data_IF_649954777700
#
_entry.id   IF_649954777700
#
_cell.length_a   1.000
_cell.length_b   1.000
_cell.length_c   1.000
_cell.angle_alpha   90.00
_cell.angle_beta   90.00
_cell.angle_gamma   90.00
#
_symmetry.space_group_name_H-M   'P 1'
#
loop_
_entity.id
_entity.type
_entity.pdbx_description
1 polymer ?
#
# COMPACT_ATOMS: atom_id res chain seq x y z
N UNK A 1 10.82 -32.27 -37.21
CA UNK A 1 10.27 -32.03 -36.21
C UNK A 1 9.17 -30.92 -36.22
N UNK A 2 9.30 -30.34 -36.48
CA UNK A 2 8.06 -28.93 -36.71
C UNK A 2 6.46 -29.43 -37.02
N UNK A 3 6.46 -30.18 -37.92
CA UNK A 3 5.11 -31.05 -38.46
C UNK A 3 3.91 -31.41 -37.70
N UNK A 4 4.73 -32.07 -36.41
CA UNK A 4 4.30 -32.96 -35.48
C UNK A 4 3.35 -32.17 -34.31
N UNK A 5 3.79 -31.05 -34.24
CA UNK A 5 3.26 -30.18 -32.93
C UNK A 5 2.44 -28.97 -33.92
N UNK A 6 2.49 -29.15 -34.98
CA UNK A 6 1.28 -27.21 -35.86
C UNK A 6 0.08 -28.23 -35.74
N UNK A 7 0.21 -29.79 -36.32
CA UNK A 7 -1.13 -30.93 -36.14
C UNK A 7 -2.42 -30.73 -35.04
N UNK A 8 -1.26 -30.82 -34.12
CA UNK A 8 -2.21 -31.11 -32.71
C UNK A 8 -1.88 -29.75 -31.64
N UNK A 9 -2.83 -28.67 -31.74
CA UNK A 9 -3.13 -27.57 -31.03
C UNK A 9 -3.01 -27.99 -29.52
N UNK A 10 -3.34 -28.46 -29.00
CA UNK A 10 -3.58 -29.51 -27.45
C UNK A 10 -1.92 -29.65 -27.17
N UNK A 11 -0.92 -30.55 -27.75
CA UNK A 11 0.15 -30.75 -27.69
C UNK A 11 1.26 -29.68 -27.31
N UNK A 12 0.74 -28.68 -28.26
CA UNK A 12 2.29 -27.88 -28.48
C UNK A 12 1.37 -26.67 -27.21
N UNK A 13 0.20 -26.09 -26.73
CA UNK A 13 0.28 -25.81 -25.82
C UNK A 13 0.49 -26.50 -24.23
N UNK A 14 0.27 -27.76 -24.37
CA UNK A 14 0.96 -28.05 -23.09
C UNK A 14 2.53 -28.30 -22.85
N UNK A 15 3.13 -28.32 -24.13
CA UNK A 15 4.33 -28.41 -24.31
C UNK A 15 4.85 -26.51 -23.77
N UNK A 16 4.16 -25.29 -24.32
CA UNK A 16 4.64 -24.01 -24.01
C UNK A 16 4.43 -23.74 -22.64
N UNK A 17 3.40 -24.51 -22.01
CA UNK A 17 3.09 -24.40 -20.33
C UNK A 17 4.25 -25.27 -19.56
N UNK A 18 4.32 -26.17 -19.58
CA UNK A 18 5.42 -27.03 -19.46
C UNK A 18 6.41 -26.58 -19.66
N UNK A 19 7.34 -25.66 -20.42
CA UNK A 19 8.54 -24.94 -20.47
C UNK A 19 8.45 -23.85 -19.95
N UNK A 20 7.32 -23.04 -19.46
CA UNK A 20 7.38 -22.16 -18.53
C UNK A 20 7.47 -22.24 -17.29
N UNK A 21 6.52 -23.71 -17.13
CA UNK A 21 6.38 -24.44 -15.62
C UNK A 21 8.12 -24.48 -15.30
N UNK A 22 8.47 -25.46 -16.37
CA UNK A 22 10.41 -25.46 -16.04
C UNK A 22 11.35 -23.86 -15.81
N UNK A 23 10.84 -23.12 -16.55
CA UNK A 23 11.75 -22.10 -16.39
C UNK A 23 11.53 -21.65 -14.87
N UNK A 24 9.74 -21.51 -14.42
CA UNK A 24 9.25 -20.45 -13.20
C UNK A 24 10.02 -21.81 -12.07
N UNK A 25 10.39 -23.17 -12.12
CA UNK A 25 11.16 -23.76 -11.15
C UNK A 25 12.36 -23.89 -11.31
N UNK A 26 13.40 -24.08 -12.43
CA UNK A 26 15.10 -22.96 -12.45
C UNK A 26 15.35 -22.12 -12.03
N UNK A 27 14.27 -21.21 -12.21
CA UNK A 27 14.87 -19.74 -11.52
C UNK A 27 13.98 -19.63 -10.46
N UNK A 28 13.69 -20.18 -9.87
CA UNK A 28 12.95 -20.18 -8.63
C UNK A 28 12.04 -18.51 -8.32
N UNK A 29 11.23 -18.54 -9.32
CA UNK A 29 10.48 -17.22 -9.40
C UNK A 29 9.57 -17.40 -8.28
N UNK A 30 8.80 -18.55 -7.74
CA UNK A 30 8.02 -18.38 -6.94
C UNK A 30 8.66 -17.72 -5.25
N UNK A 31 9.78 -18.37 -5.30
CA UNK A 31 10.43 -17.66 -3.30
C UNK A 31 11.00 -15.94 -3.69
N UNK A 32 11.31 -15.86 -5.50
CA UNK A 32 11.64 -14.30 -5.72
C UNK A 32 10.37 -13.10 -5.43
N UNK A 33 9.08 -13.42 -5.67
CA UNK A 33 7.58 -13.02 -5.70
C UNK A 33 7.26 -12.95 -4.29
N UNK A 34 7.64 -13.68 -3.89
CA UNK A 34 7.25 -14.02 -2.36
C UNK A 34 8.16 -13.17 -1.63
N UNK A 35 9.16 -13.14 -1.56
CA UNK A 35 10.62 -12.48 -1.06
C UNK A 35 10.59 -10.72 -1.06
N UNK A 36 10.20 -10.78 -2.46
CA UNK A 36 9.73 -9.09 -3.09
C UNK A 36 8.49 -8.66 -2.55
N UNK A 37 7.49 -9.50 -2.90
CA UNK A 37 5.72 -9.54 -1.92
C UNK A 37 6.27 -8.55 -0.26
N UNK A 38 7.36 -9.68 0.40
CA UNK A 38 7.17 -9.29 2.31
C UNK A 38 8.39 -8.06 1.91
N UNK A 39 8.83 -7.88 1.45
CA UNK A 39 9.69 -6.56 1.12
C UNK A 39 9.18 -5.27 0.99
N UNK A 40 8.12 -5.46 -0.37
CA UNK A 40 7.23 -4.13 -0.88
C UNK A 40 6.36 -3.92 0.59
N UNK A 41 5.75 -4.79 0.91
CA UNK A 41 4.87 -5.03 2.07
C UNK A 41 5.30 -3.59 3.53
N UNK A 42 6.47 -4.74 4.41
CA UNK A 42 7.30 -3.65 4.91
C UNK A 42 7.48 -2.50 3.99
N UNK A 43 8.19 -2.24 3.03
CA UNK A 43 8.37 -0.82 2.75
C UNK A 43 7.33 0.01 2.25
N UNK A 44 6.56 -0.46 1.70
CA UNK A 44 4.75 0.49 1.83
C UNK A 44 4.40 0.74 3.45
N UNK A 45 4.77 -0.11 4.34
CA UNK A 45 4.36 0.42 5.89
C UNK A 45 5.30 1.70 6.57
N UNK A 46 6.57 1.27 5.74
CA UNK A 46 7.41 2.40 6.63
C UNK A 46 7.01 3.74 5.25
N UNK A 47 6.65 3.73 4.33
CA UNK A 47 6.76 4.89 3.54
C UNK A 47 5.19 5.87 3.74
N UNK A 48 4.31 4.87 4.30
CA UNK A 48 3.03 6.08 5.04
C UNK A 48 3.56 6.03 6.44
N UNK A 49 4.26 5.17 7.39
CA UNK A 49 4.62 5.67 8.76
C UNK A 49 5.70 6.61 8.63
N UNK A 50 6.71 7.15 7.67
CA UNK A 50 7.66 8.05 7.60
C UNK A 50 6.93 9.46 6.46
N UNK A 51 5.64 8.89 6.02
CA UNK A 51 5.12 10.28 5.36
C UNK A 51 3.99 10.81 7.15
N UNK A 52 3.32 10.28 7.55
CA UNK A 52 3.24 11.18 8.53
C UNK A 52 3.90 11.36 9.51
N UNK A 53 4.94 10.87 9.76
CA UNK A 53 6.30 11.25 10.54
C UNK A 53 6.84 12.61 9.98
N UNK A 54 6.78 13.02 8.61
CA UNK A 54 7.46 14.21 7.85
C UNK A 54 6.32 15.06 7.99
N UNK A 55 5.36 14.89 8.20
CA UNK A 55 4.10 15.96 8.32
C UNK A 55 3.83 15.87 9.38
N UNK A 56 4.52 15.29 10.62
CA UNK A 56 4.48 15.62 11.87
C UNK A 56 5.70 16.84 12.38
N UNK A 57 6.37 16.18 11.94
CA UNK A 57 7.84 16.52 12.00
C UNK A 57 7.92 18.32 11.35
N UNK A 58 7.37 18.41 10.53
CA UNK A 58 7.70 19.76 9.64
C UNK A 58 6.38 20.77 10.32
N UNK A 59 5.74 20.55 11.02
CA UNK A 59 4.34 21.37 11.87
C UNK A 59 4.80 21.10 13.40
N UNK A 60 5.58 20.56 13.62
CA UNK A 60 5.95 20.62 15.53
C UNK A 60 6.11 21.70 15.87
N UNK A 61 6.75 22.40 15.36
CA UNK A 61 7.16 23.85 15.88
C UNK A 61 5.78 25.05 15.78
N UNK A 62 4.63 24.72 14.97
CA UNK A 62 3.43 25.51 14.60
C UNK A 62 2.18 25.34 15.24
N UNK A 63 2.74 23.92 15.69
CA UNK A 63 1.41 22.91 16.35
C UNK A 63 1.30 23.45 17.78
N UNK A 64 2.16 24.30 18.67
CA UNK A 64 1.60 25.21 19.44
C UNK A 64 0.93 26.22 19.65
N UNK A 65 0.94 26.90 18.78
CA UNK A 65 -0.38 28.24 17.99
C UNK A 65 -1.89 27.62 17.26
N UNK A 66 -1.78 26.33 17.42
CA UNK A 66 -2.74 25.66 16.60
C UNK A 66 -4.10 25.99 18.20
N UNK A 67 -5.54 26.04 17.12
CA UNK A 67 -7.05 25.64 17.81
C UNK A 67 -6.72 24.39 18.31
N UNK A 68 -7.42 23.94 19.52
CA UNK A 68 -7.53 22.92 19.93
C UNK A 68 -8.63 21.50 18.73
N UNK A 69 -9.40 22.22 18.13
CA UNK A 69 -9.67 21.75 17.27
C UNK A 69 -9.18 21.10 16.12
N UNK A 70 -7.85 21.40 15.35
CA UNK A 70 -7.49 21.76 14.42
C UNK A 70 -6.41 20.26 14.85
N UNK A 71 -5.29 20.82 15.79
CA UNK A 71 -5.01 19.19 16.20
C UNK A 71 -5.18 18.29 16.79
N UNK A 72 -6.45 18.06 17.68
CA UNK A 72 -7.25 16.78 17.51
C UNK A 72 -7.91 16.09 16.00
N UNK A 73 -8.01 17.10 15.10
CA UNK A 73 -8.59 16.30 13.49
C UNK A 73 -6.87 15.87 13.06
N UNK A 74 -5.89 16.53 13.24
CA UNK A 74 -4.73 16.04 12.96
C UNK A 74 -4.12 14.76 13.11
N UNK A 75 -3.68 14.90 14.65
CA UNK A 75 -3.53 13.82 15.78
C UNK A 75 -4.64 12.89 15.81
N UNK A 76 -5.71 12.30 15.51
CA UNK A 76 -7.16 12.05 15.24
C UNK A 76 -7.01 10.35 13.90
N UNK A 77 -6.62 11.82 12.80
CA UNK A 77 -6.49 11.17 11.36
C UNK A 77 -5.28 10.59 11.98
N UNK A 78 -4.02 11.01 11.93
CA UNK A 78 -2.75 10.04 11.92
C UNK A 78 -3.04 9.21 12.75
N UNK A 79 -3.65 8.92 13.73
CA UNK A 79 -3.78 7.47 14.79
C UNK A 79 -4.62 6.55 13.95
N UNK A 80 -5.48 7.13 13.61
CA UNK A 80 -6.40 6.23 12.78
C UNK A 80 -5.16 5.67 11.62
N UNK A 81 -4.38 6.55 10.79
CA UNK A 81 -4.35 5.69 9.99
C UNK A 81 -3.22 4.77 10.26
N UNK A 82 -2.52 5.14 11.27
CA UNK A 82 -1.56 4.05 11.78
C UNK A 82 -2.23 2.93 12.22
N UNK A 83 -2.93 3.10 13.21
CA UNK A 83 -3.96 1.33 13.80
C UNK A 83 -4.49 1.15 12.53
N UNK A 84 -5.23 1.63 11.29
CA UNK A 84 -5.47 0.95 9.84
C UNK A 84 -4.14 -0.07 9.46
N UNK A 85 -3.01 0.27 9.25
CA UNK A 85 -2.11 -0.25 9.13
C UNK A 85 -1.58 -0.99 10.08
N UNK A 86 -1.57 -0.95 11.57
CA UNK A 86 -1.19 -2.05 12.21
C UNK A 86 -1.97 -2.89 12.03
N UNK A 87 -3.44 -2.59 11.91
CA UNK A 87 -4.63 -3.99 11.61
C UNK A 87 -4.02 -4.45 10.45
N UNK A 88 -4.03 -3.96 9.32
CA UNK A 88 -3.40 -4.54 7.92
C UNK A 88 -2.36 -5.69 8.08
N UNK A 89 -1.63 -5.35 8.81
CA UNK A 89 -0.04 -6.07 8.80
C UNK A 89 -0.14 -7.06 9.80
N UNK A 90 -1.30 -6.70 10.89
CA UNK A 90 -1.09 -8.30 11.58
C UNK A 90 -2.11 -8.80 11.43
N UNK A 91 -3.22 -8.76 11.10
CA UNK A 91 -4.46 -9.96 10.47
C UNK A 91 -4.45 -9.73 9.02
N UNK A 92 -4.12 -9.27 8.36
CA UNK A 92 -4.12 -9.60 6.48
C UNK A 92 -5.52 -9.95 6.32
N UNK A 93 -6.14 -8.83 5.75
CA UNK A 93 -7.83 -8.46 5.75
C UNK A 93 -8.31 -9.30 4.51
N UNK A 94 -8.83 -10.58 4.64
CA UNK A 94 -9.60 -11.26 2.95
C UNK A 94 -10.70 -10.63 3.40
N UNK A 95 -11.38 -9.98 1.40
CA UNK A 95 -12.49 -9.85 1.43
C UNK A 95 -13.02 -8.01 1.40
N UNK A 96 -14.19 -7.95 1.66
CA UNK A 96 -14.94 -6.60 1.24
C UNK A 96 -14.22 -5.25 2.71
N UNK A 97 -13.70 -6.09 3.31
CA UNK A 97 -12.70 -4.97 4.35
C UNK A 97 -11.57 -4.33 4.25
N UNK A 98 -11.21 -4.94 2.80
CA UNK A 98 -10.28 -3.87 2.51
C UNK A 98 -10.86 -2.80 1.81
N UNK A 99 -11.92 -2.66 1.20
CA UNK A 99 -12.54 -1.35 1.22
C UNK A 99 -13.19 -0.40 2.62
N UNK A 100 -13.15 -0.95 3.58
CA UNK A 100 -13.09 -0.25 4.95
C UNK A 100 -11.77 0.17 5.31
N UNK A 101 -10.52 -0.32 4.86
CA UNK A 101 -9.54 0.11 5.37
C UNK A 101 -8.53 1.57 4.28
N UNK A 102 -9.35 1.17 2.77
CA UNK A 102 -9.08 1.96 2.13
C UNK A 102 -9.94 3.14 2.21
N UNK A 103 -11.13 2.97 2.60
CA UNK A 103 -12.08 3.99 2.78
C UNK A 103 -11.24 4.94 4.21
N UNK A 104 -11.37 4.31 5.11
CA UNK A 104 -10.46 5.38 6.62
C UNK A 104 -8.96 5.48 6.08
N UNK A 105 -8.57 5.04 5.55
CA UNK A 105 -7.00 5.80 5.47
C UNK A 105 -6.71 6.96 4.02
N UNK A 106 -8.13 7.16 3.19
CA UNK A 106 -8.55 8.15 2.11
C UNK A 106 -9.26 8.94 2.89
N UNK A 107 -10.26 8.87 3.67
CA UNK A 107 -11.12 9.66 4.69
C UNK A 107 -10.08 10.52 5.63
N UNK A 108 -9.68 9.45 6.25
CA UNK A 108 -8.04 10.34 7.09
C UNK A 108 -7.09 10.79 6.63
N UNK A 109 -6.75 10.96 5.38
CA UNK A 109 -5.62 11.67 4.50
C UNK A 109 -6.35 12.84 4.15
N UNK A 110 -7.63 12.45 3.89
CA UNK A 110 -8.26 13.55 3.45
C UNK A 110 -8.72 15.13 4.31
N UNK A 111 -8.93 14.08 5.22
CA UNK A 111 -9.38 15.52 6.48
C UNK A 111 -7.86 15.86 6.89
N UNK A 112 -6.87 15.21 7.08
CA UNK A 112 -5.62 16.12 7.00
C UNK A 112 -5.18 17.26 5.84
N UNK A 113 -5.26 16.85 4.60
CA UNK A 113 -5.22 17.44 3.34
C UNK A 113 -6.08 18.84 3.69
N UNK A 114 -7.28 18.43 3.90
CA UNK A 114 -8.41 19.59 4.12
C UNK A 114 -7.76 20.87 4.97
N UNK A 115 -7.35 20.53 6.45
CA UNK A 115 -6.55 21.11 7.14
C UNK A 115 -5.20 21.90 6.91
N UNK A 116 -4.81 20.96 5.92
CA UNK A 116 -3.74 21.70 5.41
C UNK A 116 -4.27 22.95 4.48
N UNK A 117 -5.21 22.37 3.58
CA UNK A 117 -5.47 23.48 2.94
C UNK A 117 -6.18 24.90 2.95
N UNK A 118 -7.15 25.01 4.27
CA UNK A 118 -7.90 25.83 5.22
C UNK A 118 -6.07 26.85 5.61
N UNK A 119 -5.56 25.75 6.08
CA UNK A 119 -4.03 26.79 6.63
C UNK A 119 -3.70 28.05 5.91
N UNK A 120 -3.10 26.83 4.30
CA UNK A 120 -2.43 27.48 3.01
C UNK A 120 -3.45 28.97 2.38
N UNK A 121 -4.40 28.74 2.90
CA UNK A 121 -4.99 30.13 1.83
C UNK A 121 -5.59 31.26 2.36
N UNK A 122 -4.78 31.23 3.51
CA UNK A 122 -4.90 33.00 4.38
C UNK A 122 -3.95 33.59 4.25
N UNK A 123 -3.52 33.74 3.00
CA UNK A 123 -2.86 34.55 2.42
C UNK A 123 -3.17 35.35 1.10
N UNK A 124 -4.74 36.17 1.54
CA UNK A 124 -4.82 37.52 0.73
C UNK A 124 -5.40 38.54 1.84
#
# INVERSE_FOLDING_TARGET
MGKFFADRPTLRGFVIIGLIALLVVLLNLYTAVLAIGMLLRIAFFLAIAFFIFLMWRERRDEISTWSTRETVVFYGSALLIVIALGLYVWHGWPGYEQLGFIGVVGCSGFAMWRIWRDRHHYRV
#
